data_IF_274606941544
#
_entry.id   IF_274606941544
#
_cell.length_a   1.000
_cell.length_b   1.000
_cell.length_c   1.000
_cell.angle_alpha   90.00
_cell.angle_beta   90.00
_cell.angle_gamma   90.00
#
_symmetry.space_group_name_H-M   'P 1'
#
loop_
_entity.id
_entity.type
_entity.pdbx_description
1 polymer ?
#
# COMPACT_ATOMS: atom_id res chain seq x y z
N UNK A 1 -26.22 -0.37 1.13
CA UNK A 1 -26.44 0.93 1.24
C UNK A 1 -25.49 1.30 1.69
N UNK A 2 -24.31 1.37 1.61
CA UNK A 2 -22.72 2.04 2.31
C UNK A 2 -22.35 3.31 2.24
N UNK A 3 -22.28 3.84 3.76
CA UNK A 3 -22.15 4.92 3.57
C UNK A 3 -20.88 5.99 3.99
N UNK A 4 -20.70 6.80 3.50
CA UNK A 4 -18.91 7.32 3.47
C UNK A 4 -18.92 8.21 4.54
N UNK A 5 -19.06 8.31 5.90
CA UNK A 5 -19.38 9.86 6.90
C UNK A 5 -17.52 10.09 6.82
N UNK A 6 -17.43 11.64 6.06
CA UNK A 6 -16.63 12.31 6.10
C UNK A 6 -16.62 13.06 7.44
N UNK A 7 -16.09 13.67 7.82
CA UNK A 7 -16.16 14.70 9.07
C UNK A 7 -15.23 15.85 9.21
N UNK A 8 -16.24 16.91 9.11
CA UNK A 8 -15.30 18.30 9.01
C UNK A 8 -14.44 18.55 10.75
N UNK A 9 -12.91 18.99 11.02
CA UNK A 9 -12.84 18.80 11.54
C UNK A 9 -12.25 20.26 12.01
N UNK A 10 -12.38 21.83 11.32
CA UNK A 10 -10.92 22.65 11.20
C UNK A 10 -11.33 23.19 12.87
N UNK A 11 -9.94 23.40 13.40
CA UNK A 11 -9.85 24.29 14.77
C UNK A 11 -10.32 22.94 16.18
N UNK A 12 -9.24 22.45 16.72
CA UNK A 12 -8.66 22.56 17.74
C UNK A 12 -8.09 20.76 18.03
N UNK A 13 -7.08 21.75 19.17
CA UNK A 13 -6.27 20.48 19.71
C UNK A 13 -7.04 19.24 20.51
N UNK A 14 -6.81 18.62 20.62
CA UNK A 14 -7.38 17.09 21.67
C UNK A 14 -7.91 16.28 21.68
N UNK A 15 -9.09 15.74 20.35
CA UNK A 15 -9.81 14.93 20.43
C UNK A 15 -9.80 13.85 18.74
N UNK A 16 -9.03 12.62 19.00
CA UNK A 16 -8.87 12.27 17.60
C UNK A 16 -10.28 11.23 17.20
N UNK A 17 -10.89 12.39 16.30
CA UNK A 17 -12.42 11.88 15.41
C UNK A 17 -11.27 10.50 14.67
N UNK A 18 -11.15 9.08 15.03
CA UNK A 18 -10.74 8.68 13.94
C UNK A 18 -11.71 8.33 12.88
N UNK A 19 -11.34 8.45 11.40
CA UNK A 19 -11.77 8.31 9.81
C UNK A 19 -11.35 7.06 9.94
N UNK A 20 -11.58 5.72 10.85
CA UNK A 20 -11.33 4.44 10.67
C UNK A 20 -12.50 3.94 9.77
N UNK A 21 -12.55 3.59 8.34
CA UNK A 21 -12.63 3.38 7.49
C UNK A 21 -13.45 1.56 8.30
N UNK A 22 -14.59 1.71 8.77
CA UNK A 22 -15.12 0.39 9.27
C UNK A 22 -14.95 -1.20 8.85
N UNK A 23 -13.65 -1.10 7.57
CA UNK A 23 -13.60 -2.59 7.18
C UNK A 23 -11.97 -2.99 7.12
N UNK A 24 -11.26 -1.99 7.60
CA UNK A 24 -10.05 -2.42 8.36
C UNK A 24 -9.07 -2.42 6.84
N UNK A 25 -9.25 -1.59 5.86
CA UNK A 25 -8.48 -0.79 4.84
C UNK A 25 -7.25 -0.09 4.93
N UNK A 26 -7.31 0.44 6.13
CA UNK A 26 -5.77 1.08 6.78
C UNK A 26 -4.24 0.56 6.50
N UNK A 27 -4.75 -0.51 5.89
CA UNK A 27 -3.32 -1.28 5.54
C UNK A 27 -3.15 -1.29 4.01
N UNK A 28 -4.12 -0.71 3.23
CA UNK A 28 -3.85 -0.74 1.43
C UNK A 28 -4.54 0.94 1.08
N UNK A 29 -4.94 1.63 1.77
CA UNK A 29 -5.25 2.86 1.53
C UNK A 29 -4.68 3.71 2.72
N UNK A 30 -3.27 4.45 2.34
CA UNK A 30 -2.97 5.74 3.14
C UNK A 30 -3.59 6.90 2.85
N UNK A 31 -4.90 7.32 3.99
CA UNK A 31 -5.94 8.08 4.56
C UNK A 31 -5.10 9.23 5.32
N UNK A 32 -4.03 9.37 5.06
CA UNK A 32 -3.35 10.08 6.28
C UNK A 32 -3.55 11.90 6.32
N UNK A 33 -3.37 12.26 4.75
CA UNK A 33 -3.52 14.07 4.67
C UNK A 33 -5.46 14.61 4.97
N UNK A 34 -6.07 14.94 5.76
CA UNK A 34 -7.30 15.75 6.37
C UNK A 34 -7.54 16.63 4.64
N UNK A 35 -6.06 17.27 4.42
CA UNK A 35 -6.26 18.71 3.71
C UNK A 35 -5.96 17.59 1.85
N UNK A 36 -5.65 16.91 1.75
CA UNK A 36 -5.85 16.03 0.67
C UNK A 36 -7.35 15.54 0.41
N UNK A 37 -8.22 14.61 1.67
CA UNK A 37 -9.38 14.52 1.67
C UNK A 37 -10.26 15.30 0.86
N UNK A 38 -10.18 16.84 1.78
CA UNK A 38 -11.15 17.93 1.27
C UNK A 38 -10.83 18.14 -0.18
N UNK A 39 -9.91 18.35 -0.64
CA UNK A 39 -9.56 18.65 -2.28
C UNK A 39 -9.95 17.73 -2.77
N UNK A 40 -9.81 15.88 -2.14
CA UNK A 40 -10.46 15.42 -3.70
C UNK A 40 -11.90 15.39 -3.60
N UNK A 41 -12.94 15.42 -2.39
CA UNK A 41 -14.26 15.53 -2.32
C UNK A 41 -14.87 16.66 -3.04
N UNK A 42 -14.13 17.96 -3.03
CA UNK A 42 -14.43 18.97 -3.76
C UNK A 42 -14.45 18.47 -5.35
N UNK A 43 -12.83 18.06 -5.67
CA UNK A 43 -13.01 17.18 -7.12
C UNK A 43 -14.08 16.46 -7.35
N UNK A 44 -14.38 15.79 -6.61
CA UNK A 44 -15.48 14.68 -6.91
C UNK A 44 -16.93 15.15 -6.86
N UNK A 45 -16.73 16.34 -6.30
CA UNK A 45 -18.17 17.17 -6.35
C UNK A 45 -18.38 17.90 -8.01
N UNK A 46 -17.12 18.48 -8.43
CA UNK A 46 -17.12 19.39 -9.37
C UNK A 46 -17.18 18.32 -10.40
N UNK A 47 -16.82 17.34 -10.43
CA UNK A 47 -16.86 16.07 -11.10
C UNK A 47 -18.35 15.24 -11.56
N UNK A 48 -19.61 15.99 -10.53
CA UNK A 48 -20.81 15.21 -10.21
C UNK A 48 -20.81 13.53 -9.50
N UNK A 49 -19.63 13.22 -9.07
CA UNK A 49 -19.50 12.14 -8.62
C UNK A 49 -20.15 11.95 -7.01
N UNK A 50 -19.90 12.85 -6.64
CA UNK A 50 -20.65 12.85 -5.02
C UNK A 50 -21.18 14.22 -4.88
N UNK A 51 -22.43 14.45 -4.47
CA UNK A 51 -23.64 15.45 -4.06
C UNK A 51 -23.40 15.85 -2.60
N UNK A 52 -23.92 17.06 -2.38
CA UNK A 52 -23.73 17.25 -0.58
C UNK A 52 -25.59 16.55 -0.33
N UNK A 53 -25.55 15.83 0.39
CA UNK A 53 -27.22 15.42 0.88
C UNK A 53 -27.75 15.79 2.01
N UNK A 54 -26.38 16.62 3.46
CA UNK A 54 -26.89 17.63 3.80
C UNK A 54 -26.32 18.54 4.62
N UNK A 55 -26.47 19.62 5.24
CA UNK A 55 -25.14 20.49 5.80
C UNK A 55 -25.97 20.74 7.27
N UNK A 56 -25.32 20.06 8.48
CA UNK A 56 -26.23 20.13 9.84
C UNK A 56 -25.33 21.17 10.38
N UNK A 57 -26.29 21.78 11.24
CA UNK A 57 -25.14 23.09 12.36
C UNK A 57 -25.52 22.75 13.45
N UNK A 58 -24.61 21.99 14.54
CA UNK A 58 -25.02 21.89 15.80
C UNK A 58 -24.29 23.25 16.45
N UNK A 59 -25.32 24.20 17.35
CA UNK A 59 -24.96 25.07 17.78
C UNK A 59 -23.62 25.21 18.55
N UNK A 60 -23.14 23.83 18.79
CA UNK A 60 -21.30 23.91 19.86
C UNK A 60 -20.64 23.25 18.44
N UNK A 61 -20.89 22.87 17.10
CA UNK A 61 -19.78 22.27 16.77
C UNK A 61 -19.49 23.16 15.02
N UNK A 62 -18.34 22.88 14.45
CA UNK A 62 -18.46 23.76 12.85
C UNK A 62 -19.56 23.02 11.70
N UNK A 63 -19.82 23.38 10.71
CA UNK A 63 -20.81 23.22 9.74
C UNK A 63 -20.06 21.77 9.69
N UNK A 64 -21.32 20.59 9.30
CA UNK A 64 -20.66 19.08 8.99
C UNK A 64 -21.61 19.30 7.24
N UNK A 65 -20.87 19.43 6.55
CA UNK A 65 -21.91 18.57 4.96
C UNK A 65 -21.41 16.77 5.07
N UNK A 66 -22.37 16.57 4.76
CA UNK A 66 -22.87 15.16 4.24
C UNK A 66 -22.75 14.83 2.39
N UNK A 67 -22.10 14.29 2.01
CA UNK A 67 -21.77 13.70 1.07
C UNK A 67 -22.43 12.37 0.59
N UNK A 68 -22.64 12.54 -0.50
CA UNK A 68 -23.30 11.00 -0.97
C UNK A 68 -22.73 10.74 -2.11
N UNK A 69 -22.77 9.67 -2.50
CA UNK A 69 -22.15 9.10 -4.13
C UNK A 69 -24.06 9.45 -5.25
N UNK A 70 -23.19 9.84 -6.56
CA UNK A 70 -24.60 10.42 -7.09
C UNK A 70 -23.96 8.90 -8.14
N UNK A 71 -25.27 8.17 -8.95
CA UNK A 71 -25.71 7.10 -9.68
C UNK A 71 -24.02 6.99 -10.86
N UNK A 72 -24.27 8.47 -11.41
CA UNK A 72 -22.97 8.67 -11.88
C UNK A 72 -21.54 8.28 -10.93
N UNK A 73 -21.52 8.63 -9.80
CA UNK A 73 -20.30 8.04 -9.20
C UNK A 73 -20.74 6.69 -8.93
N UNK A 74 -21.32 6.07 -8.65
CA UNK A 74 -21.41 4.74 -8.48
C UNK A 74 -21.12 3.72 -10.09
N UNK A 75 -21.76 4.20 -11.12
CA UNK A 75 -20.96 3.53 -12.27
C UNK A 75 -19.57 3.58 -12.79
N UNK A 76 -19.02 5.30 -12.25
CA UNK A 76 -17.20 5.44 -12.69
C UNK A 76 -16.46 4.51 -11.54
N UNK A 77 -17.25 4.61 -10.21
CA UNK A 77 -16.59 3.60 -8.91
C UNK A 77 -16.66 2.41 -9.51
N UNK A 78 -17.59 1.65 -10.16
CA UNK A 78 -17.10 0.10 -10.45
C UNK A 78 -16.61 -0.25 -12.27
N UNK A 79 -16.67 1.01 -12.80
CA UNK A 79 -15.72 1.31 -14.10
C UNK A 79 -14.18 0.87 -13.80
N UNK A 80 -13.97 1.90 -12.76
CA UNK A 80 -12.58 2.07 -12.17
C UNK A 80 -12.10 0.57 -11.58
N UNK A 81 -13.02 0.38 -10.68
CA UNK A 81 -12.79 -1.11 -10.13
C UNK A 81 -12.53 -1.99 -10.47
N UNK A 82 -13.66 -2.22 -11.62
CA UNK A 82 -12.96 -3.32 -12.63
C UNK A 82 -11.61 -3.30 -13.71
N UNK A 83 -11.73 -1.84 -13.86
CA UNK A 83 -10.56 -1.94 -14.76
C UNK A 83 -9.12 -2.16 -14.08
N UNK A 84 -8.84 -1.23 -12.54
CA UNK A 84 -7.68 -2.17 -11.72
C UNK A 84 -7.74 -3.24 -11.37
N UNK A 85 -9.05 -4.38 -11.85
CA UNK A 85 -8.80 -5.58 -11.46
C UNK A 85 -8.19 -6.10 -12.58
N UNK A 86 -8.78 -5.94 -13.55
CA UNK A 86 -8.26 -6.35 -15.22
C UNK A 86 -7.28 -5.81 -15.83
N UNK A 87 -6.66 -4.98 -15.51
CA UNK A 87 -5.57 -4.13 -16.13
C UNK A 87 -4.26 -3.91 -15.48
N UNK A 88 -3.38 -4.97 -15.58
CA UNK A 88 -1.53 -4.84 -14.99
C UNK A 88 -1.58 -3.32 -15.16
N UNK A 89 -1.24 -2.69 -14.06
CA UNK A 89 -0.27 -1.33 -14.49
C UNK A 89 1.04 -1.79 -13.94
N UNK A 90 2.02 -0.59 -14.49
CA UNK A 90 3.42 -0.66 -14.25
C UNK A 90 3.47 -0.08 -12.74
N UNK A 91 3.65 -1.11 -11.99
CA UNK A 91 3.75 -0.88 -10.32
C UNK A 91 5.21 -0.29 -10.21
N UNK A 92 5.46 0.92 -9.17
CA UNK A 92 6.98 1.31 -9.35
C UNK A 92 7.10 0.87 -7.67
N UNK A 93 7.61 -0.50 -7.29
CA UNK A 93 7.63 -0.35 -5.59
C UNK A 93 8.93 -0.22 -5.20
N UNK A 94 8.87 0.06 -4.43
CA UNK A 94 10.36 0.73 -3.99
C UNK A 94 11.71 -0.18 -3.91
N UNK A 95 11.19 -1.35 -2.92
CA UNK A 95 12.28 -2.58 -2.63
C UNK A 95 12.84 -2.72 -4.32
N UNK A 96 12.02 -3.79 -5.37
CA UNK A 96 12.55 -3.68 -6.97
C UNK A 96 13.73 -2.14 -7.27
N UNK A 97 12.92 -0.90 -6.87
CA UNK A 97 13.98 0.21 -6.89
C UNK A 97 15.12 0.26 -6.45
N UNK A 98 15.01 0.15 -4.93
CA UNK A 98 16.20 -0.35 -4.34
C UNK A 98 17.22 -1.45 -4.66
N UNK A 99 16.90 -2.35 -5.14
CA UNK A 99 17.36 -3.50 -5.34
C UNK A 99 18.22 -2.84 -6.92
N UNK A 100 18.02 -2.04 -7.54
CA UNK A 100 18.37 -1.81 -9.11
C UNK A 100 19.82 -0.83 -8.38
N UNK A 101 20.00 -0.61 -7.39
CA UNK A 101 21.12 0.69 -6.58
C UNK A 101 21.92 -0.58 -5.46
N UNK A 102 21.73 -1.72 -5.03
CA UNK A 102 21.89 -2.67 -4.47
C UNK A 102 23.62 -1.99 -4.26
N UNK A 103 23.97 -2.72 -5.88
CA UNK A 103 25.61 -2.62 -5.87
C UNK A 103 26.85 -1.62 -5.26
N UNK A 104 25.82 -0.35 -5.03
CA UNK A 104 26.40 0.92 -4.07
C UNK A 104 26.65 0.33 -2.94
N UNK A 105 26.00 -0.60 -2.16
CA UNK A 105 26.49 -1.45 -0.90
C UNK A 105 27.58 -2.54 -1.23
N UNK A 106 28.29 -2.65 -0.42
CA UNK A 106 28.99 -3.57 -0.68
C UNK A 106 28.06 -4.95 -0.12
N UNK A 107 29.07 -6.44 -0.40
CA UNK A 107 28.03 -7.47 -0.27
C UNK A 107 28.13 -7.48 0.80
N UNK A 108 28.18 -7.45 2.23
CA UNK A 108 28.50 -7.55 3.90
C UNK A 108 27.16 -7.01 3.79
N UNK A 109 27.20 -5.31 4.03
CA UNK A 109 26.03 -4.30 4.21
C UNK A 109 25.12 -4.81 2.88
N UNK A 110 24.89 -5.12 1.90
CA UNK A 110 23.52 -5.58 1.51
C UNK A 110 23.29 -6.93 1.91
N UNK A 111 24.05 -8.36 2.01
CA UNK A 111 23.47 -9.46 3.12
C UNK A 111 22.66 -8.78 4.79
N UNK A 112 23.53 -7.52 5.28
CA UNK A 112 22.85 -7.40 6.91
C UNK A 112 21.13 -6.58 6.89
N UNK A 113 21.42 -5.63 5.66
CA UNK A 113 19.67 -5.23 5.03
C UNK A 113 18.96 -5.98 4.71
N UNK A 114 19.08 -6.69 4.00
CA UNK A 114 18.20 -8.18 3.06
C UNK A 114 17.68 -9.16 4.08
N UNK A 115 18.94 -9.51 5.09
CA UNK A 115 18.67 -10.23 6.43
C UNK A 115 17.48 -9.89 7.37
N UNK A 116 17.92 -8.41 7.67
CA UNK A 116 16.63 -7.49 8.02
C UNK A 116 15.11 -7.51 7.57
N UNK A 117 15.41 -7.09 6.18
CA UNK A 117 14.18 -7.25 5.71
C UNK A 117 13.26 -8.37 5.64
N UNK A 118 14.13 -9.63 5.03
CA UNK A 118 13.82 -11.41 5.39
C UNK A 118 13.17 -11.34 7.05
N UNK A 119 13.68 -10.54 8.00
CA UNK A 119 13.13 -10.79 9.27
C UNK A 119 12.02 -10.33 9.49
N UNK A 120 11.72 -8.74 9.31
CA UNK A 120 10.27 -8.30 8.87
C UNK A 120 9.32 -9.36 7.98
N UNK A 121 9.78 -9.53 6.82
CA UNK A 121 8.42 -10.51 6.21
C UNK A 121 8.15 -11.20 6.97
N UNK A 122 9.21 -12.25 7.60
CA UNK A 122 8.47 -12.97 8.25
C UNK A 122 7.26 -12.80 9.12
N UNK A 123 7.82 -12.08 10.06
CA UNK A 123 6.87 -11.80 11.21
C UNK A 123 5.57 -10.95 10.10
N UNK A 124 5.33 -9.95 9.13
CA UNK A 124 4.40 -9.94 8.58
C UNK A 124 3.76 -11.38 7.93
N UNK A 125 4.05 -11.99 7.23
CA UNK A 125 3.64 -13.56 6.70
C UNK A 125 3.06 -14.23 7.82
N UNK A 126 3.40 -14.51 9.25
CA UNK A 126 2.89 -14.73 10.63
C UNK A 126 1.67 -14.34 10.71
N UNK A 127 1.81 -12.93 11.11
CA UNK A 127 0.37 -12.04 11.20
C UNK A 127 -1.03 -12.47 10.23
N UNK A 128 -0.18 -12.36 8.71
CA UNK A 128 -1.41 -12.51 7.71
C UNK A 128 -2.00 -14.07 8.20
N UNK A 129 -0.98 -15.23 8.51
CA UNK A 129 -1.85 -16.30 8.49
C UNK A 129 -2.27 -16.66 9.68
N UNK A 130 -2.42 -15.82 10.92
CA UNK A 130 -2.84 -15.32 11.93
C UNK A 130 -4.58 -15.16 11.99
N UNK A 131 -4.42 -14.15 10.96
CA UNK A 131 -5.38 -13.10 10.49
C UNK A 131 -6.84 -14.10 9.55
N UNK A 132 -5.67 -14.85 8.81
CA UNK A 132 -6.32 -15.14 7.72
C UNK A 132 -7.03 -16.65 8.61
N UNK A 133 -6.56 -17.26 9.78
CA UNK A 133 -6.97 -18.32 10.73
C UNK A 133 -8.11 -17.89 11.30
N UNK A 134 -8.05 -17.10 11.78
CA UNK A 134 -9.43 -15.97 12.84
C UNK A 134 -10.16 -15.85 11.82
N UNK A 135 -10.34 -15.32 10.74
CA UNK A 135 -11.35 -14.54 10.06
C UNK A 135 -12.06 -15.95 9.55
N UNK A 136 -11.53 -16.86 9.72
CA UNK A 136 -12.35 -18.71 9.33
C UNK A 136 -12.66 -19.20 10.38
N UNK A 137 -12.04 -19.10 11.47
CA UNK A 137 -12.90 -19.68 12.83
C UNK A 137 -13.99 -18.41 13.33
N UNK A 138 -14.49 -17.51 13.15
CA UNK A 138 -15.13 -16.69 12.64
C UNK A 138 -16.62 -16.65 11.56
N UNK A 139 -16.20 -17.70 10.95
CA UNK A 139 -16.99 -18.34 9.79
C UNK A 139 -17.40 -17.07 8.70
N UNK A 140 -16.08 -15.86 9.07
CA UNK A 140 -16.53 -15.24 7.60
C UNK A 140 -15.77 -15.62 6.46
N UNK A 141 -16.79 -14.87 5.23
CA UNK A 141 -16.64 -15.84 3.99
C UNK A 141 -15.51 -14.75 3.24
N UNK A 142 -14.58 -15.83 2.89
CA UNK A 142 -13.41 -15.76 1.74
C UNK A 142 -13.43 -14.93 1.11
N UNK A 143 -14.06 -14.01 0.62
CA UNK A 143 -14.15 -12.95 -0.03
C UNK A 143 -13.64 -11.86 1.08
N UNK A 144 -13.49 -11.63 1.84
CA UNK A 144 -13.61 -10.53 2.81
C UNK A 144 -12.27 -10.72 3.23
N UNK A 145 -11.55 -11.96 2.65
CA UNK A 145 -10.10 -12.43 3.26
C UNK A 145 -8.86 -12.55 2.03
N UNK A 146 -9.28 -12.03 0.30
CA UNK A 146 -8.63 -12.07 -0.62
C UNK A 146 -7.26 -11.09 -0.76
N UNK A 147 -7.61 -10.40 -0.25
CA UNK A 147 -6.73 -8.97 0.22
C UNK A 147 -5.35 -10.03 1.05
N UNK A 148 -5.52 -10.17 2.08
CA UNK A 148 -4.84 -10.82 3.13
C UNK A 148 -4.02 -12.24 2.36
N UNK A 149 -4.75 -13.21 1.87
CA UNK A 149 -4.24 -14.01 0.80
C UNK A 149 -3.35 -14.11 0.05
N UNK A 150 -4.14 -12.76 -1.46
CA UNK A 150 -3.04 -12.43 -1.68
C UNK A 150 -1.86 -11.64 -1.08
N UNK A 151 -1.83 -11.02 0.09
CA UNK A 151 -0.48 -10.29 0.39
C UNK A 151 0.37 -11.53 0.71
N UNK A 152 -0.52 -12.50 2.01
CA UNK A 152 0.39 -13.56 2.20
C UNK A 152 1.62 -14.23 1.09
N UNK A 153 0.64 -14.51 -0.09
CA UNK A 153 1.63 -15.13 -1.17
C UNK A 153 2.55 -14.62 -1.60
N UNK A 154 2.09 -13.01 -2.22
CA UNK A 154 3.02 -12.39 -2.11
C UNK A 154 4.78 -12.40 -1.27
N UNK A 155 4.24 -12.21 -0.45
CA UNK A 155 5.10 -11.83 1.19
C UNK A 155 5.95 -13.30 1.01
N UNK A 156 5.43 -14.33 0.89
CA UNK A 156 5.87 -15.55 0.83
C UNK A 156 6.96 -15.98 -0.76
N UNK A 157 6.35 -15.55 -1.62
CA UNK A 157 7.45 -15.50 -2.49
C UNK A 157 8.42 -14.30 -2.39
N UNK A 158 8.87 -13.33 -1.80
CA UNK A 158 9.63 -12.37 -1.33
C UNK A 158 10.53 -13.37 -0.64
N UNK A 159 9.87 -13.77 0.44
CA UNK A 159 10.53 -14.63 1.67
C UNK A 159 11.34 -15.43 1.30
N UNK A 160 11.17 -16.66 0.01
CA UNK A 160 11.75 -17.74 -0.91
C UNK A 160 13.13 -16.90 -1.09
N UNK A 161 12.94 -16.19 -2.23
CA UNK A 161 13.79 -15.34 -2.62
C UNK A 161 14.50 -14.48 -2.22
N UNK A 162 14.32 -13.92 -0.79
CA UNK A 162 15.48 -13.59 0.01
C UNK A 162 16.32 -14.39 0.81
N UNK A 163 15.86 -15.36 0.53
CA UNK A 163 16.37 -16.83 1.61
C UNK A 163 17.38 -17.15 1.03
N UNK A 164 17.37 -17.11 -0.48
CA UNK A 164 18.40 -18.10 -1.15
C UNK A 164 19.52 -16.76 -1.71
N UNK A 165 18.63 -15.27 -1.78
CA UNK A 165 19.71 -14.29 -2.46
C UNK A 165 20.61 -14.37 -0.89
N UNK A 166 20.37 -14.18 0.34
CA UNK A 166 21.04 -14.13 1.44
C UNK A 166 21.95 -15.43 1.32
N UNK A 167 21.62 -16.49 1.36
CA UNK A 167 22.55 -17.67 1.49
C UNK A 167 23.51 -17.77 0.49
N UNK A 168 23.38 -16.67 -0.85
CA UNK A 168 24.21 -16.74 -1.92
C UNK A 168 25.56 -15.91 -1.23
N UNK A 169 24.93 -14.60 -0.85
CA UNK A 169 26.16 -13.60 -0.53
C UNK A 169 26.55 -14.46 1.42
N UNK A 170 25.99 -15.19 2.09
CA UNK A 170 26.66 -15.78 2.93
C UNK A 170 27.92 -16.86 2.97
N UNK A 171 27.48 -17.48 1.15
CA UNK A 171 28.00 -18.41 0.99
C UNK A 171 29.18 -17.69 -0.07
N UNK A 172 29.40 -16.53 -0.08
CA UNK A 172 30.35 -15.67 -1.04
C UNK A 172 30.12 -16.28 -2.58
N UNK A 173 29.29 -16.64 -3.17
CA UNK A 173 28.55 -17.30 -4.37
C UNK A 173 28.14 -16.20 -5.19
N UNK A 174 27.09 -15.08 -4.73
CA UNK A 174 26.74 -13.96 -4.81
C UNK A 174 27.65 -12.95 -4.24
N UNK A 175 28.76 -12.06 -5.04
CA UNK A 175 29.75 -11.33 -4.85
C UNK A 175 29.94 -10.16 -5.57
N UNK A 176 30.83 -9.08 -5.20
CA UNK A 176 30.83 -8.02 -6.25
C UNK A 176 32.00 -7.02 -5.40
N UNK A 177 33.41 -6.82 -5.98
CA UNK A 177 34.08 -5.58 -5.80
C UNK A 177 33.80 -4.37 -6.69
N UNK A 178 34.31 -2.65 -6.35
CA UNK A 178 33.91 -1.36 -7.15
C UNK A 178 35.02 -2.03 -8.22
N UNK A 179 36.08 -3.20 -8.30
CA UNK A 179 36.90 -2.88 -9.43
C UNK A 179 36.51 -3.82 -10.56
N UNK A 180 35.58 -4.84 -9.79
CA UNK A 180 34.66 -5.78 -10.91
C UNK A 180 33.73 -5.39 -11.21
N UNK A 181 32.86 -4.45 -10.72
CA UNK A 181 32.01 -3.28 -11.40
C UNK A 181 32.36 -2.65 -12.64
N UNK A 182 33.38 -1.73 -12.55
CA UNK A 182 33.95 -0.91 -12.96
C UNK A 182 34.32 -1.47 -14.37
N UNK A 183 35.17 -2.63 -14.72
CA UNK A 183 35.31 -3.27 -15.78
C UNK A 183 34.01 -3.87 -16.83
N UNK A 184 32.91 -3.46 -15.94
CA UNK A 184 31.85 -3.85 -17.28
C UNK A 184 30.70 -2.20 -17.55
N UNK A 185 31.81 -0.95 -16.97
CA UNK A 185 31.58 0.61 -17.55
C UNK A 185 31.81 0.45 -18.37
N UNK A 186 33.65 0.29 -18.53
CA UNK A 186 34.32 0.50 -19.71
C UNK A 186 33.43 -0.42 -21.11
N UNK A 187 33.11 -1.68 -20.71
CA UNK A 187 32.91 -2.25 -21.83
C UNK A 187 31.27 -2.18 -22.28
N UNK A 188 30.81 -1.25 -21.59
CA UNK A 188 29.13 -0.59 -21.90
C UNK A 188 29.35 0.90 -23.02
N UNK A 189 30.03 1.15 -23.36
CA UNK A 189 30.67 1.82 -24.16
C UNK A 189 31.06 1.78 -25.14
N UNK A 190 30.17 0.93 -26.47
CA UNK A 190 30.87 0.93 -27.96
C UNK A 190 30.08 1.92 -28.69
N UNK A 191 30.42 2.92 -29.52
CA UNK A 191 29.57 3.05 -30.98
C UNK A 191 28.90 4.90 -30.85
N UNK A 192 29.55 5.59 -31.06
CA UNK A 192 28.82 6.65 -31.57
C UNK A 192 27.93 6.74 -32.80
#
# INVERSE_FOLDING_TARGET
MHRLQVQDAEHRHGERGSLEPAWGKDKVVNVGQRAQLYKTIARLQDAGLVAVRATGRDQQYPERTVYEITDVGRDACMAWLTDMIAVPRNEFPEFPAALSFLMLLGPDAAREELERRLKALRAEHSELDTGIAQATRFGLPRVTMLEDEYQRAVTEAEIRWLEDVVADLDAGTLTWSWESLAQFQDQAAPGE
#
